data_IF_846211752918
#
_entry.id   IF_846211752918
#
_cell.length_a   1.000
_cell.length_b   1.000
_cell.length_c   1.000
_cell.angle_alpha   90.00
_cell.angle_beta   90.00
_cell.angle_gamma   90.00
#
_symmetry.space_group_name_H-M   'P 1'
#
loop_
_entity.id
_entity.type
_entity.pdbx_description
1 polymer ?
#
# COMPACT_ATOMS: atom_id res chain seq x y z
N UNK A 1 1.91 5.34 12.14
CA UNK A 1 2.51 5.03 10.73
C UNK A 1 2.20 3.30 10.13
N UNK A 2 2.34 2.65 11.42
CA UNK A 2 1.65 0.92 11.18
C UNK A 2 0.37 0.88 10.62
N UNK A 3 -0.69 1.25 11.68
CA UNK A 3 -2.28 1.41 11.54
C UNK A 3 -1.99 1.95 9.80
N UNK A 4 -1.85 3.13 9.34
CA UNK A 4 -1.74 3.47 8.21
C UNK A 4 -1.79 2.33 6.63
N UNK A 5 -0.37 1.93 7.00
CA UNK A 5 -0.06 0.45 6.44
C UNK A 5 -1.28 -0.47 6.04
N UNK A 6 -1.53 -1.11 7.36
CA UNK A 6 -2.30 -2.29 7.56
C UNK A 6 -3.85 -1.65 7.15
N UNK A 7 -4.20 -0.70 6.89
CA UNK A 7 -5.51 0.08 6.28
C UNK A 7 -5.39 0.20 4.99
N UNK A 8 -4.17 0.91 4.90
CA UNK A 8 -3.70 0.98 3.25
C UNK A 8 -4.14 -0.66 2.37
N UNK A 9 -3.12 -1.06 2.67
CA UNK A 9 -3.26 -2.50 2.10
C UNK A 9 -4.75 -3.25 2.48
N UNK A 10 -5.28 -3.70 3.01
CA UNK A 10 -6.33 -3.81 3.49
C UNK A 10 -7.66 -3.08 2.41
N UNK A 11 -7.63 -1.80 2.80
CA UNK A 11 -8.21 -1.14 1.68
C UNK A 11 -8.07 -0.92 0.30
N UNK A 12 -6.68 -1.36 -0.14
CA UNK A 12 -6.25 -1.44 -1.68
C UNK A 12 -6.76 -2.81 -2.16
N UNK A 13 -6.96 -3.69 -1.47
CA UNK A 13 -7.77 -5.13 -1.65
C UNK A 13 -9.21 -5.00 -1.80
N UNK A 14 -9.98 -4.56 -0.93
CA UNK A 14 -11.17 -4.20 -0.81
C UNK A 14 -11.60 -3.11 -2.16
N UNK A 15 -11.10 -2.47 -2.13
CA UNK A 15 -11.12 -1.40 -3.06
C UNK A 15 -11.69 -1.87 -4.77
N UNK A 16 -10.59 -3.34 -4.54
CA UNK A 16 -10.43 -3.64 -6.02
C UNK A 16 -11.77 -4.58 -6.35
N UNK A 17 -12.43 -4.87 -5.14
CA UNK A 17 -13.86 -6.02 -5.18
C UNK A 17 -15.18 -5.49 -4.94
N UNK A 18 -14.52 -3.94 -4.71
CA UNK A 18 -15.96 -2.99 -4.41
C UNK A 18 -16.16 -2.17 -5.48
N UNK A 19 -15.01 -0.87 -5.87
CA UNK A 19 -15.21 0.02 -6.60
C UNK A 19 -14.17 -0.20 -7.78
N UNK A 20 -13.51 -0.92 -8.64
CA UNK A 20 -12.79 -1.05 -9.18
C UNK A 20 -13.50 -1.67 -10.67
N UNK A 21 -13.48 -0.99 -12.23
CA UNK A 21 -14.15 -1.13 -12.91
C UNK A 21 -13.88 -2.57 -14.07
N UNK A 22 -13.00 -2.95 -13.26
CA UNK A 22 -12.39 -4.65 -13.67
C UNK A 22 -12.88 -5.45 -12.74
N UNK A 23 -13.61 -5.24 -11.36
CA UNK A 23 -13.48 -5.95 -10.47
C UNK A 23 -14.94 -6.63 -10.63
N UNK A 24 -15.43 -7.34 -9.36
CA UNK A 24 -16.65 -7.90 -9.49
C UNK A 24 -18.22 -6.81 -9.66
N UNK A 25 -17.35 -5.61 -8.69
CA UNK A 25 -18.69 -4.80 -8.04
C UNK A 25 -19.44 -5.02 -6.74
N UNK A 26 -19.18 -6.31 -5.82
CA UNK A 26 -19.33 -6.58 -4.88
C UNK A 26 -19.74 -5.75 -3.92
N UNK A 27 -20.66 -6.00 -2.63
CA UNK A 27 -21.04 -4.81 -1.91
C UNK A 27 -20.21 -5.02 -0.81
N UNK A 28 -19.78 -4.60 0.33
CA UNK A 28 -19.11 -4.69 1.46
C UNK A 28 -19.76 -5.91 2.42
N UNK A 29 -20.78 -5.97 2.61
CA UNK A 29 -21.36 -6.95 3.22
C UNK A 29 -21.45 -8.67 2.62
N UNK A 30 -20.99 -8.45 1.36
CA UNK A 30 -20.73 -9.89 0.66
C UNK A 30 -19.09 -10.07 0.49
N UNK A 31 -18.69 -9.59 0.80
CA UNK A 31 -16.90 -9.42 0.67
C UNK A 31 -16.71 -9.61 2.11
N UNK A 32 -17.41 -9.25 2.87
CA UNK A 32 -16.51 -9.35 4.71
C UNK A 32 -17.52 -11.19 4.92
N UNK A 33 -18.60 -11.46 4.20
CA UNK A 33 -18.72 -12.90 4.57
C UNK A 33 -18.45 -13.42 3.33
N UNK A 34 -17.42 -13.72 2.72
CA UNK A 34 -17.09 -14.71 0.97
C UNK A 34 -16.68 -15.91 1.79
N UNK A 35 -16.61 -16.15 2.90
CA UNK A 35 -16.58 -17.96 3.65
C UNK A 35 -17.92 -18.42 3.40
N UNK A 36 -18.81 -17.80 3.55
CA UNK A 36 -20.18 -18.38 3.04
C UNK A 36 -20.60 -18.66 1.49
N UNK A 37 -19.63 -18.09 1.23
CA UNK A 37 -19.89 -17.94 -0.63
C UNK A 37 -20.10 -19.72 -0.88
N UNK A 38 -21.21 -19.89 -1.59
CA UNK A 38 -21.67 -21.27 -1.80
C UNK A 38 -22.91 -21.20 -3.11
N UNK A 39 -22.66 -21.89 -4.27
CA UNK A 39 -23.51 -21.74 -5.58
C UNK A 39 -25.01 -21.44 -4.95
N UNK A 40 -25.52 -22.06 -4.18
CA UNK A 40 -26.98 -22.13 -3.26
C UNK A 40 -27.34 -20.48 -2.65
N UNK A 41 -26.60 -20.00 -2.53
CA UNK A 41 -26.66 -18.90 -1.06
C UNK A 41 -27.40 -17.78 -1.67
N UNK A 42 -28.28 -17.44 -1.37
CA UNK A 42 -29.13 -16.19 -1.87
C UNK A 42 -28.64 -14.78 -2.01
N UNK A 43 -27.66 -14.55 -0.98
CA UNK A 43 -27.10 -13.20 -0.96
C UNK A 43 -25.59 -13.08 -1.86
N UNK A 44 -25.23 -14.42 -2.62
CA UNK A 44 -24.19 -14.85 -3.50
C UNK A 44 -24.64 -15.03 -5.40
N UNK A 45 -25.83 -14.43 -5.58
CA UNK A 45 -26.98 -15.02 -6.76
C UNK A 45 -26.16 -14.32 -8.19
N UNK A 46 -25.39 -15.19 -8.52
CA UNK A 46 -24.94 -14.32 -10.44
C UNK A 46 -23.64 -14.11 -9.66
N UNK A 47 -23.07 -14.35 -8.83
CA UNK A 47 -21.63 -14.21 -8.09
C UNK A 47 -20.88 -15.52 -8.74
N UNK A 48 -19.69 -15.96 -9.23
CA UNK A 48 -18.47 -16.93 -9.31
C UNK A 48 -17.88 -16.44 -8.25
N UNK A 49 -17.77 -17.63 -6.99
CA UNK A 49 -17.25 -17.13 -6.00
C UNK A 49 -15.47 -17.58 -5.61
N UNK A 50 -15.02 -18.16 -7.06
CA UNK A 50 -13.74 -18.36 -7.74
C UNK A 50 -13.30 -16.66 -7.38
N UNK A 51 -13.95 -15.93 -7.84
CA UNK A 51 -13.38 -14.83 -7.38
C UNK A 51 -12.48 -14.04 -6.24
N UNK A 52 -12.91 -14.24 -5.61
CA UNK A 52 -12.61 -13.83 -4.02
C UNK A 52 -11.13 -14.78 -3.91
N UNK A 53 -11.05 -15.97 -4.76
CA UNK A 53 -9.32 -16.63 -4.43
C UNK A 53 -8.21 -15.83 -5.47
N UNK A 54 -9.07 -14.75 -6.40
CA UNK A 54 -8.34 -13.75 -7.45
C UNK A 54 -7.00 -13.67 -6.67
N UNK A 55 -5.80 -13.33 -7.75
CA UNK A 55 -4.48 -12.98 -7.08
C UNK A 55 -4.20 -11.30 -7.74
N UNK A 56 -5.27 -10.63 -7.70
CA UNK A 56 -5.42 -9.19 -8.40
C UNK A 56 -5.57 -8.46 -7.16
N UNK A 57 -6.25 -8.78 -6.13
CA UNK A 57 -6.26 -8.11 -4.76
C UNK A 57 -5.27 -8.11 -4.10
N UNK A 58 -4.70 -8.87 -3.83
CA UNK A 58 -3.50 -9.88 -2.90
C UNK A 58 -2.33 -8.87 -3.69
N UNK A 59 -2.55 -8.69 -5.23
CA UNK A 59 -1.15 -7.39 -5.71
C UNK A 59 -0.92 -6.32 -5.61
N UNK A 60 -2.69 -5.89 -5.37
CA UNK A 60 -2.63 -4.40 -5.11
C UNK A 60 -2.64 -4.32 -3.58
N UNK A 61 -2.85 -5.01 -2.58
CA UNK A 61 -2.46 -5.17 -0.97
C UNK A 61 -0.56 -5.30 -1.21
N UNK A 62 -0.28 -6.12 -1.87
CA UNK A 62 1.26 -6.06 -1.62
C UNK A 62 2.17 -4.50 -2.38
N UNK A 63 1.42 -4.83 -3.54
CA UNK A 63 2.21 -3.02 -4.25
C UNK A 63 1.62 -2.18 -3.21
N UNK A 64 1.01 -1.84 -2.53
CA UNK A 64 0.70 -0.93 -1.46
C UNK A 64 1.87 -0.83 -0.83
N UNK A 65 1.95 -2.49 -0.03
CA UNK A 65 2.64 -2.55 1.34
C UNK A 65 4.87 -2.18 0.58
N UNK A 66 4.76 -2.31 -0.53
CA UNK A 66 6.30 -2.35 -0.85
C UNK A 66 6.46 -0.54 -0.93
N UNK A 67 5.38 -0.01 -2.29
CA UNK A 67 5.28 1.59 -2.02
C UNK A 67 5.11 2.23 -0.87
N UNK A 68 4.88 2.05 0.41
CA UNK A 68 4.66 2.77 1.49
C UNK A 68 6.00 2.31 2.31
N UNK A 69 6.21 1.36 2.69
CA UNK A 69 7.88 1.12 2.98
C UNK A 69 9.03 1.50 2.47
N UNK A 70 8.96 2.08 0.83
CA UNK A 70 10.14 2.49 0.13
C UNK A 70 9.62 4.07 0.70
N UNK A 71 8.30 4.44 0.59
CA UNK A 71 8.54 5.95 1.25
C UNK A 71 8.56 6.42 2.94
N UNK A 72 8.25 5.32 3.25
CA UNK A 72 8.63 5.39 4.89
C UNK A 72 10.18 5.14 5.14
N UNK A 73 10.96 3.71 4.15
CA UNK A 73 12.34 4.74 4.10
C UNK A 73 13.06 5.93 3.75
N UNK A 74 12.61 6.89 2.67
CA UNK A 74 12.70 7.96 2.53
C UNK A 74 12.66 8.52 4.02
N UNK A 75 11.31 8.80 4.66
CA UNK A 75 11.38 9.53 5.50
C UNK A 75 12.29 8.66 6.94
N UNK A 76 12.81 7.50 7.03
CA UNK A 76 13.09 7.22 7.82
C UNK A 76 15.00 7.60 7.69
N UNK A 77 15.23 8.58 6.11
CA UNK A 77 16.37 8.93 6.16
C UNK A 77 16.70 9.81 6.70
N UNK A 78 16.00 10.89 7.76
CA UNK A 78 15.54 11.80 9.16
C UNK A 78 15.17 11.65 10.11
N UNK A 79 15.60 11.48 11.08
CA UNK A 79 14.52 11.31 12.31
C UNK A 79 13.81 13.05 12.72
N UNK A 80 14.68 14.03 12.72
CA UNK A 80 14.02 15.15 12.83
C UNK A 80 14.38 16.41 11.97
N UNK A 81 14.98 16.03 10.83
CA UNK A 81 14.17 17.06 9.60
C UNK A 81 13.44 16.71 8.20
N UNK A 82 12.44 17.48 8.07
CA UNK A 82 11.60 17.95 7.36
C UNK A 82 12.58 17.03 5.89
N UNK A 83 12.07 16.35 4.80
CA UNK A 83 12.08 15.55 3.26
C UNK A 83 12.59 17.23 2.37
N UNK A 84 11.75 18.17 2.87
CA UNK A 84 12.27 19.40 2.07
C UNK A 84 13.39 20.18 2.26
N UNK A 85 13.81 19.86 3.49
CA UNK A 85 15.38 20.32 4.09
C UNK A 85 16.82 19.59 3.80
N UNK A 86 16.30 18.06 4.07
CA UNK A 86 17.39 17.15 3.21
C UNK A 86 16.67 16.31 2.70
N UNK A 87 17.33 16.84 1.45
CA UNK A 87 16.48 15.75 -0.09
C UNK A 87 16.65 14.53 -0.14
N UNK A 88 16.36 13.84 -0.50
CA UNK A 88 16.59 12.46 -0.61
C UNK A 88 17.56 11.99 -1.72
N UNK A 89 18.45 12.85 -2.45
CA UNK A 89 19.73 12.41 -3.12
C UNK A 89 20.96 12.85 -2.20
N UNK A 90 20.63 13.24 -0.79
CA UNK A 90 21.72 13.26 0.38
C UNK A 90 22.36 12.00 0.28
N UNK A 91 21.40 10.58 -0.11
CA UNK A 91 22.35 9.20 0.33
C UNK A 91 21.75 8.41 -0.65
N UNK A 92 22.55 8.63 -2.10
CA UNK A 92 22.60 7.76 -3.26
C UNK A 92 22.34 6.36 -3.10
N UNK A 93 22.83 5.99 -1.86
CA UNK A 93 22.86 4.62 -1.69
C UNK A 93 21.48 3.56 -1.36
N UNK A 94 20.80 4.57 -0.61
CA UNK A 94 19.41 4.77 -0.08
C UNK A 94 19.00 5.00 -1.49
N UNK A 95 18.61 5.83 -2.54
CA UNK A 95 18.41 6.06 -3.68
C UNK A 95 18.34 4.44 -4.26
N UNK A 96 19.41 3.68 -4.42
CA UNK A 96 20.23 2.84 -5.30
C UNK A 96 19.28 1.50 -4.79
N UNK A 97 18.88 1.37 -3.37
CA UNK A 97 18.58 0.17 -2.85
C UNK A 97 17.12 0.08 -2.87
N UNK A 98 15.98 1.52 -3.10
CA UNK A 98 14.73 1.71 -3.26
C UNK A 98 14.26 1.11 -4.71
N UNK A 99 15.29 1.74 -6.10
CA UNK A 99 15.56 1.57 -6.86
C UNK A 99 15.61 0.16 -7.34
N UNK A 100 16.02 -0.76 -6.83
CA UNK A 100 16.26 -2.05 -6.76
C UNK A 100 15.41 -2.83 -6.16
N UNK A 101 14.54 -2.61 -5.16
CA UNK A 101 13.36 -2.92 -4.47
C UNK A 101 12.48 -2.97 -5.36
N UNK A 102 12.46 -1.76 -5.89
CA UNK A 102 10.97 -1.58 -6.82
C UNK A 102 11.00 -2.61 -8.16
N UNK A 103 12.28 -2.31 -8.56
CA UNK A 103 12.69 -3.25 -9.85
C UNK A 103 12.14 -4.39 -9.54
N UNK A 104 12.78 -5.16 -7.94
CA UNK A 104 12.94 -6.53 -7.78
C UNK A 104 10.96 -7.16 -7.82
N UNK A 105 10.01 -5.57 -7.50
CA UNK A 105 9.02 -5.94 -7.71
C UNK A 105 8.48 -5.96 -8.69
N UNK A 106 8.74 -5.36 -9.58
CA UNK A 106 8.17 -5.61 -11.09
C UNK A 106 8.88 -7.02 -11.90
N UNK A 107 9.81 -7.43 -11.42
CA UNK A 107 10.50 -8.93 -11.74
C UNK A 107 9.76 -9.77 -11.16
N UNK A 108 9.15 -9.58 -10.20
CA UNK A 108 8.18 -10.67 -9.05
C UNK A 108 6.82 -10.37 -9.84
N UNK A 109 6.30 -9.19 -10.65
CA UNK A 109 5.17 -9.43 -11.28
C UNK A 109 5.15 -9.92 -12.79
N UNK A 110 5.92 -9.15 -13.39
CA UNK A 110 6.08 -9.70 -14.98
C UNK A 110 7.07 -10.52 -15.67
N UNK A 111 7.70 -10.92 -14.69
CA UNK A 111 8.76 -12.36 -14.94
C UNK A 111 7.78 -13.77 -15.04
N UNK A 112 7.66 -14.36 -15.75
CA UNK A 112 7.12 -15.59 -15.40
C UNK A 112 8.42 -16.36 -14.99
N UNK A 113 8.39 -17.44 -14.06
CA UNK A 113 7.82 -18.16 -13.21
C UNK A 113 6.92 -17.54 -12.12
N UNK A 114 8.09 -16.58 -11.70
CA UNK A 114 7.31 -15.81 -10.55
C UNK A 114 5.71 -15.27 -9.96
N UNK A 115 5.29 -14.88 -10.35
CA UNK A 115 3.72 -14.55 -10.20
C UNK A 115 3.06 -15.61 -9.58
N UNK A 116 2.92 -17.08 -10.39
CA UNK A 116 2.64 -18.30 -9.99
C UNK A 116 2.99 -18.76 -8.82
N UNK A 117 4.26 -18.46 -8.49
CA UNK A 117 4.77 -18.80 -6.98
C UNK A 117 4.29 -17.98 -5.99
N UNK A 118 4.07 -16.76 -6.41
CA UNK A 118 3.82 -15.85 -5.11
C UNK A 118 2.00 -15.16 -5.15
N UNK A 119 1.25 -15.96 -6.31
CA UNK A 119 -0.09 -15.96 -5.94
C UNK A 119 -0.28 -14.32 -6.83
N UNK A 120 0.35 -14.15 -7.07
CA UNK A 120 0.72 -12.35 -8.31
C UNK A 120 -0.08 -12.23 -9.40
N UNK A 121 -0.35 -11.12 -9.76
CA UNK A 121 -0.49 -10.75 -11.30
C UNK A 121 -0.17 -9.15 -11.80
N UNK A 122 -0.18 -9.17 -12.90
CA UNK A 122 0.22 -8.17 -13.61
C UNK A 122 -0.93 -7.21 -13.32
N UNK A 123 -0.46 -6.15 -13.02
CA UNK A 123 -1.28 -4.67 -12.52
C UNK A 123 -1.39 -3.66 -13.87
N UNK A 124 -2.84 -3.50 -13.92
CA UNK A 124 -2.71 -2.18 -15.22
C UNK A 124 -2.59 -0.79 -14.60
N UNK A 125 -2.18 -0.04 -15.64
CA UNK A 125 -1.84 1.69 -15.24
C UNK A 125 -2.92 2.36 -14.14
N UNK A 126 -4.54 1.90 -14.06
CA UNK A 126 -5.32 2.21 -13.44
C UNK A 126 -5.15 1.50 -12.26
N UNK A 127 -4.54 0.60 -11.74
CA UNK A 127 -4.46 -0.29 -10.23
C UNK A 127 -3.44 0.70 -9.84
N UNK A 128 -2.13 0.70 -10.81
CA UNK A 128 -0.87 1.63 -10.32
C UNK A 128 -1.27 3.30 -9.99
N UNK A 129 -2.16 3.52 -10.61
CA UNK A 129 -2.26 5.01 -10.04
C UNK A 129 -3.00 5.13 -8.73
N UNK A 130 -4.20 3.82 -8.34
CA UNK A 130 -4.46 3.87 -8.02
C UNK A 130 -3.82 3.43 -6.33
N UNK A 131 -2.92 2.10 -6.51
CA UNK A 131 -1.14 2.02 -5.48
C UNK A 131 -0.40 3.23 -5.10
N UNK A 132 -0.14 4.35 -5.91
CA UNK A 132 -0.02 5.48 -5.78
C UNK A 132 -0.24 6.38 -5.03
N UNK A 133 -1.80 6.75 -5.32
CA UNK A 133 -2.68 7.73 -4.22
C UNK A 133 -3.00 7.01 -2.83
N UNK A 134 -2.76 5.85 -2.96
CA UNK A 134 -3.05 5.26 -1.35
C UNK A 134 -1.80 5.32 -1.12
N UNK A 135 -0.57 5.11 -1.39
CA UNK A 135 0.71 5.05 -0.76
C UNK A 135 1.16 6.40 -0.25
N UNK A 136 1.30 7.17 -1.05
CA UNK A 136 1.82 9.32 -1.19
C UNK A 136 1.08 9.56 0.18
N UNK A 137 -0.13 9.69 0.90
CA UNK A 137 0.23 9.95 1.88
C UNK A 137 0.67 9.65 3.20
N UNK A 138 1.14 8.61 2.95
CA UNK A 138 2.37 7.92 4.60
C UNK A 138 3.37 9.39 4.41
N UNK A 139 3.88 10.07 3.35
CA UNK A 139 5.36 10.43 3.08
C UNK A 139 4.01 12.36 4.40
N UNK A 140 2.70 12.58 3.41
CA UNK A 140 2.60 13.62 4.37
C UNK A 140 2.29 13.29 5.86
N UNK A 141 1.72 12.22 6.37
CA UNK A 141 1.36 11.30 7.40
C UNK A 141 2.93 12.16 8.35
N UNK A 142 3.92 11.52 7.60
CA UNK A 142 5.03 11.38 8.58
C UNK A 142 5.85 12.90 8.92
N UNK A 143 5.66 13.70 7.80
CA UNK A 143 5.99 15.05 7.72
C UNK A 143 5.25 15.53 8.84
N UNK A 144 4.17 15.60 9.00
CA UNK A 144 2.83 16.35 10.21
C UNK A 144 3.60 15.71 11.47
N UNK A 145 3.85 14.32 11.51
CA UNK A 145 4.42 13.82 13.05
C UNK A 145 5.50 14.58 13.43
N UNK A 146 6.68 14.58 12.31
CA UNK A 146 8.25 15.55 12.51
C UNK A 146 7.98 16.74 12.82
N UNK A 147 6.89 17.38 12.23
CA UNK A 147 6.21 18.58 12.64
C UNK A 147 5.54 19.24 13.90
N UNK A 148 4.82 18.04 14.41
CA UNK A 148 4.65 18.10 15.70
C UNK A 148 5.42 18.14 16.88
N UNK A 149 6.39 17.08 16.30
CA UNK A 149 7.31 16.57 17.57
C UNK A 149 8.48 17.75 17.53
N UNK A 150 8.53 18.64 16.36
CA UNK A 150 9.72 19.60 16.47
C UNK A 150 9.88 21.00 17.46
N UNK A 151 7.89 21.27 16.81
CA UNK A 151 7.39 22.38 17.44
C UNK A 151 6.61 22.19 18.80
N UNK A 152 6.47 21.17 19.41
CA UNK A 152 5.50 20.91 20.79
C UNK A 152 5.98 20.31 21.71
N UNK A 153 7.31 19.11 21.46
CA UNK A 153 7.94 18.20 22.08
C UNK A 153 9.21 18.98 22.34
N UNK A 154 9.96 18.87 21.65
CA UNK A 154 11.29 19.74 21.81
C UNK A 154 10.92 21.11 22.30
N UNK A 155 10.47 21.77 21.89
CA UNK A 155 9.75 23.30 22.69
C UNK A 155 9.68 23.54 24.45
N UNK A 156 9.09 22.21 24.70
CA UNK A 156 8.31 22.01 25.88
C UNK A 156 9.32 21.40 26.97
N UNK A 157 10.37 20.75 26.31
CA UNK A 157 11.27 20.52 26.82
C UNK A 157 12.84 21.32 27.18
N UNK A 158 12.91 22.53 26.28
CA UNK A 158 13.38 23.38 26.31
C UNK A 158 13.14 25.04 27.54
N UNK A 159 12.14 24.93 27.19
CA UNK A 159 10.71 25.66 28.73
C UNK A 159 10.94 25.20 29.69
N UNK A 160 11.21 23.88 29.80
CA UNK A 160 12.08 23.44 31.31
C UNK A 160 12.89 23.09 32.01
N UNK A 161 13.98 23.63 31.12
CA UNK A 161 15.31 23.81 31.66
C UNK A 161 15.62 25.51 31.76
#
# INVERSE_FOLDING_TARGET
IGMYVGAATVGAAAWWFIYAEDGPGVTYHQLSHFMQCTEDHPSFDGLDCDIFESSVPMTMALSVLVTIEMCNALNSLSENQSLVRMPPWVNIWLLGSICLSMSLHFVILYVDPLPMIFKLTHLDLHHWLMVIKISLPVIFLDECLKFVARNYLEQNIEGKK
#
